data_IF_519880439415
#
_entry.id   IF_519880439415
#
_cell.length_a   1.000
_cell.length_b   1.000
_cell.length_c   1.000
_cell.angle_alpha   90.00
_cell.angle_beta   90.00
_cell.angle_gamma   90.00
#
_symmetry.space_group_name_H-M   'P 1'
#
loop_
_entity.id
_entity.type
_entity.pdbx_description
1 polymer ?
#
# COMPACT_ATOMS: atom_id res chain seq x y z
N UNK A 1 -22.06 6.70 -34.47
CA UNK A 1 -21.95 8.14 -34.05
C UNK A 1 -20.57 8.68 -35.04
N UNK A 2 -20.48 9.87 -35.67
CA UNK A 2 -19.31 10.12 -36.45
C UNK A 2 -18.53 11.47 -35.54
N UNK A 3 -17.31 11.55 -36.58
CA UNK A 3 -16.34 12.01 -35.50
C UNK A 3 -16.77 13.86 -35.56
N UNK A 4 -17.22 14.00 -37.11
CA UNK A 4 -18.28 15.49 -36.87
C UNK A 4 -19.05 15.59 -35.83
N UNK A 5 -19.49 15.05 -35.81
CA UNK A 5 -20.89 15.27 -34.79
C UNK A 5 -20.33 15.19 -33.18
N UNK A 6 -19.40 14.27 -32.61
CA UNK A 6 -18.88 14.56 -31.25
C UNK A 6 -18.09 15.49 -31.62
N UNK A 7 -17.30 15.82 -32.27
CA UNK A 7 -16.51 16.66 -32.15
C UNK A 7 -17.11 18.71 -32.19
N UNK A 8 -18.67 18.39 -32.64
CA UNK A 8 -19.44 19.33 -32.91
C UNK A 8 -19.69 19.44 -30.90
N UNK A 9 -20.23 18.68 -30.20
CA UNK A 9 -20.50 18.19 -28.87
C UNK A 9 -19.56 18.42 -28.45
N UNK A 10 -17.94 18.22 -28.60
CA UNK A 10 -17.36 18.63 -27.50
C UNK A 10 -17.00 20.43 -27.45
N UNK A 11 -17.09 20.99 -28.79
CA UNK A 11 -17.11 22.20 -29.14
C UNK A 11 -18.09 23.19 -28.17
N UNK A 12 -19.20 22.68 -28.14
CA UNK A 12 -20.39 23.12 -27.20
C UNK A 12 -20.00 22.77 -25.69
N UNK A 13 -19.21 22.30 -25.21
CA UNK A 13 -18.91 22.27 -23.88
C UNK A 13 -18.42 23.59 -22.97
N UNK A 14 -18.65 23.81 -22.54
CA UNK A 14 -18.04 24.95 -21.63
C UNK A 14 -17.00 24.40 -20.94
N UNK A 15 -15.86 25.50 -20.73
CA UNK A 15 -14.61 25.26 -19.92
C UNK A 15 -13.27 25.32 -20.84
N UNK A 16 -11.88 24.79 -20.08
CA UNK A 16 -10.60 25.35 -21.12
C UNK A 16 -10.45 23.76 -21.45
N UNK A 17 -10.83 22.90 -20.71
CA UNK A 17 -10.50 21.49 -20.79
C UNK A 17 -11.20 20.47 -20.77
N UNK A 18 -11.44 19.54 -21.62
CA UNK A 18 -12.24 18.17 -21.72
C UNK A 18 -11.68 16.92 -21.16
N UNK A 19 -11.25 16.28 -20.21
CA UNK A 19 -10.47 15.11 -20.12
C UNK A 19 -11.80 13.97 -20.29
N UNK A 20 -11.21 12.99 -21.25
CA UNK A 20 -11.88 11.68 -21.27
C UNK A 20 -10.76 11.00 -21.13
N UNK A 21 -11.43 10.22 -20.29
CA UNK A 21 -10.79 9.04 -19.93
C UNK A 21 -11.64 7.21 -20.05
N UNK A 22 -10.88 6.76 -20.66
CA UNK A 22 -11.38 5.33 -21.09
C UNK A 22 -10.13 3.95 -21.42
N UNK A 23 -10.29 2.84 -20.99
CA UNK A 23 -9.59 1.90 -21.33
C UNK A 23 -8.61 1.42 -22.33
N UNK A 24 -7.91 1.22 -23.02
CA UNK A 24 -7.34 1.08 -24.47
C UNK A 24 -8.10 0.00 -25.48
N UNK A 25 -8.26 -0.94 -24.37
CA UNK A 25 -9.38 -2.24 -24.92
C UNK A 25 -10.67 -1.37 -25.55
N UNK A 26 -11.03 -0.30 -25.43
CA UNK A 26 -11.93 0.25 -25.78
C UNK A 26 -11.90 0.19 -27.50
N UNK A 27 -10.67 0.30 -27.93
CA UNK A 27 -10.95 0.32 -29.53
C UNK A 27 -10.05 -1.12 -30.11
N UNK A 28 -10.89 -1.60 -31.09
CA UNK A 28 -10.00 -2.91 -30.78
C UNK A 28 -10.75 -4.42 -30.42
N UNK A 29 -11.17 -4.17 -29.73
CA UNK A 29 -11.34 -5.41 -28.50
C UNK A 29 -13.45 -4.70 -28.32
N UNK A 30 -13.70 -3.62 -27.17
CA UNK A 30 -14.69 -3.97 -27.26
C UNK A 30 -15.65 -3.24 -28.05
N UNK A 31 -14.81 -2.44 -28.95
CA UNK A 31 -15.41 -1.82 -30.18
C UNK A 31 -14.17 -2.46 -31.30
N UNK A 32 -14.80 -3.15 -32.14
CA UNK A 32 -14.09 -4.13 -33.19
C UNK A 32 -14.01 -2.94 -34.32
N UNK A 33 -13.24 -3.09 -35.81
CA UNK A 33 -12.82 -2.73 -36.80
C UNK A 33 -14.03 -2.46 -37.42
N UNK A 34 -15.26 -3.43 -37.66
CA UNK A 34 -16.38 -3.39 -37.89
C UNK A 34 -17.20 -2.64 -37.75
N UNK A 35 -17.16 -2.12 -36.74
CA UNK A 35 -18.06 -0.83 -36.30
C UNK A 35 -17.21 0.70 -36.66
N UNK A 36 -16.74 0.59 -37.14
CA UNK A 36 -16.04 1.79 -37.79
C UNK A 36 -15.26 2.83 -37.09
N UNK A 37 -14.36 2.18 -35.63
CA UNK A 37 -14.28 3.47 -34.64
C UNK A 37 -12.83 3.74 -35.01
N UNK A 38 -12.25 2.90 -35.76
CA UNK A 38 -10.93 2.91 -36.52
C UNK A 38 -11.09 4.56 -36.98
N UNK A 39 -11.85 4.47 -38.20
CA UNK A 39 -12.57 5.44 -39.14
C UNK A 39 -12.64 6.67 -38.53
N UNK A 40 -13.66 6.47 -37.07
CA UNK A 40 -13.77 7.83 -36.05
C UNK A 40 -12.49 8.34 -35.46
N UNK A 41 -11.87 7.40 -35.31
CA UNK A 41 -11.08 8.08 -34.52
C UNK A 41 -9.57 8.62 -35.68
N UNK A 42 -9.26 7.78 -37.10
CA UNK A 42 -9.05 8.92 -38.23
C UNK A 42 -9.25 10.38 -38.43
N UNK A 43 -10.83 10.85 -38.23
CA UNK A 43 -11.14 11.38 -38.88
C UNK A 43 -11.27 12.82 -37.28
N UNK A 44 -11.59 12.13 -36.03
CA UNK A 44 -11.68 13.02 -34.91
C UNK A 44 -10.84 14.12 -34.10
N UNK A 45 -9.28 13.95 -34.67
CA UNK A 45 -8.58 15.00 -34.38
C UNK A 45 -8.97 16.25 -35.71
N UNK A 46 -9.21 15.59 -36.97
CA UNK A 46 -9.50 16.67 -38.06
C UNK A 46 -10.73 17.55 -37.84
N UNK A 47 -11.51 16.90 -37.52
CA UNK A 47 -13.09 17.29 -37.01
C UNK A 47 -13.21 18.61 -35.57
N UNK A 48 -12.11 17.95 -34.74
CA UNK A 48 -11.67 19.03 -33.66
C UNK A 48 -11.12 20.24 -34.08
N UNK A 49 -9.90 19.75 -35.04
CA UNK A 49 -9.33 21.17 -35.13
C UNK A 49 -10.12 22.01 -35.68
N UNK A 50 -11.00 21.90 -36.99
CA UNK A 50 -11.38 22.78 -37.29
C UNK A 50 -12.82 23.13 -37.07
N UNK A 51 -12.79 23.26 -35.37
CA UNK A 51 -13.67 23.79 -34.78
C UNK A 51 -12.97 24.10 -33.47
N UNK A 52 -11.80 24.73 -33.95
CA UNK A 52 -10.54 25.50 -33.08
C UNK A 52 -10.27 24.62 -31.38
N UNK A 53 -10.44 23.23 -31.59
CA UNK A 53 -10.35 22.19 -30.54
C UNK A 53 -8.99 21.74 -30.70
N UNK A 54 -8.09 21.68 -29.86
CA UNK A 54 -6.82 21.12 -29.92
C UNK A 54 -6.43 19.57 -29.24
N UNK A 55 -5.80 19.25 -29.33
CA UNK A 55 -5.51 18.23 -28.20
C UNK A 55 -4.27 18.50 -26.98
N UNK A 56 -4.05 18.36 -26.02
CA UNK A 56 -3.37 18.60 -24.76
C UNK A 56 -2.75 17.39 -24.15
N UNK A 57 -1.22 17.31 -23.95
CA UNK A 57 -1.13 16.29 -22.91
C UNK A 57 -1.34 17.11 -21.42
N UNK A 58 -1.25 16.25 -20.41
CA UNK A 58 -1.62 16.88 -19.27
C UNK A 58 -0.28 17.97 -18.97
N UNK A 59 0.62 17.70 -18.99
CA UNK A 59 1.61 18.53 -18.75
C UNK A 59 1.49 19.77 -19.71
N UNK A 60 0.97 19.80 -20.65
CA UNK A 60 1.52 21.13 -21.65
C UNK A 60 0.04 21.82 -21.52
N UNK A 61 -1.61 21.33 -20.62
CA UNK A 61 -2.15 21.81 -20.01
C UNK A 61 -1.67 22.75 -18.42
N UNK A 62 -1.31 21.72 -18.01
CA UNK A 62 -0.75 22.70 -16.44
C UNK A 62 0.24 23.42 -16.40
N UNK A 63 0.63 24.16 -17.71
CA UNK A 63 2.01 24.80 -18.32
C UNK A 63 1.25 25.67 -19.02
N UNK A 64 0.06 25.89 -19.32
CA UNK A 64 -0.94 27.21 -20.17
C UNK A 64 -2.29 27.24 -19.22
N UNK A 65 -2.43 26.61 -18.83
CA UNK A 65 -3.71 27.33 -17.46
C UNK A 65 -3.52 27.37 -16.19
N UNK A 66 -3.78 28.47 -15.75
CA UNK A 66 -3.50 28.55 -14.05
C UNK A 66 -4.64 27.71 -13.43
N UNK A 67 -4.40 27.04 -11.98
CA UNK A 67 -5.24 26.51 -11.36
C UNK A 67 -6.69 27.89 -10.48
N UNK A 68 -7.54 27.27 -10.72
CA UNK A 68 -8.87 28.44 -10.09
C UNK A 68 -8.88 28.25 -8.90
N UNK A 69 -9.45 26.67 -8.89
CA UNK A 69 -9.26 26.32 -7.25
C UNK A 69 -8.46 25.17 -6.75
N UNK A 70 -8.32 24.91 -5.35
CA UNK A 70 -8.09 23.67 -4.90
C UNK A 70 -9.06 23.25 -4.53
N UNK A 71 -8.79 21.66 -5.24
CA UNK A 71 -10.24 20.58 -4.45
C UNK A 71 -9.08 19.54 -3.89
N UNK A 72 -9.39 19.25 -2.78
CA UNK A 72 -8.87 18.46 -1.78
C UNK A 72 -10.24 17.43 -1.20
N UNK A 73 -9.77 15.83 -1.76
CA UNK A 73 -10.74 14.73 -1.20
C UNK A 73 -10.29 14.04 -0.11
N UNK A 74 -11.25 14.52 1.16
CA UNK A 74 -10.59 14.04 2.38
C UNK A 74 -10.64 12.65 2.29
N UNK A 75 -10.05 12.31 3.27
CA UNK A 75 -9.44 10.26 3.70
C UNK A 75 -11.14 9.50 3.46
N UNK A 76 -11.99 9.73 4.22
CA UNK A 76 -13.07 9.30 4.13
C UNK A 76 -13.76 8.72 3.40
N UNK A 77 -13.68 9.87 2.10
CA UNK A 77 -14.54 10.04 0.93
C UNK A 77 -13.59 9.36 -0.10
N UNK A 78 -12.87 8.45 -0.43
CA UNK A 78 -12.28 7.60 -1.23
C UNK A 78 -12.92 7.47 -2.71
N UNK A 79 -12.47 8.18 -3.63
CA UNK A 79 -13.91 7.74 -5.00
C UNK A 79 -12.80 7.02 -5.99
N UNK A 80 -13.71 6.31 -6.82
CA UNK A 80 -12.77 5.71 -7.89
C UNK A 80 -14.06 5.88 -9.18
N UNK A 81 -13.87 5.52 -10.37
CA UNK A 81 -14.42 5.89 -11.77
C UNK A 81 -15.16 4.32 -11.99
N UNK A 82 -14.94 3.51 -10.89
CA UNK A 82 -15.34 2.19 -10.72
C UNK A 82 -17.17 1.75 -10.38
N UNK A 83 -17.71 1.26 -10.78
CA UNK A 83 -18.93 0.73 -10.55
C UNK A 83 -20.23 1.75 -10.34
N UNK A 84 -21.27 1.40 -9.90
CA UNK A 84 -22.25 2.69 -9.79
C UNK A 84 -21.87 3.60 -8.59
N UNK A 85 -21.03 3.08 -7.01
CA UNK A 85 -20.88 3.43 -5.81
C UNK A 85 -19.84 4.96 -6.43
N UNK A 86 -18.89 4.21 -6.93
CA UNK A 86 -17.90 5.37 -7.32
C UNK A 86 -17.05 5.80 -6.02
N UNK A 87 -16.92 4.57 -5.37
CA UNK A 87 -16.04 4.66 -4.07
C UNK A 87 -14.94 2.88 -4.43
N UNK A 88 -14.38 3.18 -3.36
CA UNK A 88 -13.48 2.17 -3.01
C UNK A 88 -14.11 0.07 -2.77
N UNK A 89 -15.15 0.29 -3.32
CA UNK A 89 -16.05 -1.16 -3.04
C UNK A 89 -15.80 -2.26 -3.99
N UNK A 90 -15.00 -1.42 -4.93
CA UNK A 90 -14.54 -2.57 -6.01
C UNK A 90 -13.56 -3.60 -5.40
N UNK A 91 -12.82 -2.69 -4.65
CA UNK A 91 -11.51 -3.66 -4.50
C UNK A 91 -11.38 -4.03 -2.43
N UNK A 92 -12.56 -3.11 -2.01
CA UNK A 92 -12.27 -3.29 -0.51
C UNK A 92 -14.04 -3.39 0.15
N UNK A 93 -14.89 -4.32 -0.67
CA UNK A 93 -16.31 -4.30 -0.33
C UNK A 93 -16.51 -5.55 0.23
N UNK A 94 -15.98 -6.52 0.36
CA UNK A 94 -15.96 -7.55 1.12
C UNK A 94 -15.16 -8.47 2.10
N UNK A 95 -15.31 -9.23 2.58
CA UNK A 95 -14.22 -10.01 3.95
C UNK A 95 -13.05 -10.78 3.27
N UNK A 96 -13.92 -11.71 1.95
CA UNK A 96 -12.37 -11.54 1.07
C UNK A 96 -11.67 -11.17 0.47
N UNK A 97 -11.67 -9.54 -0.04
CA UNK A 97 -11.23 -8.52 -0.22
C UNK A 97 -9.93 -8.20 1.08
N UNK A 98 -10.47 -7.95 2.11
CA UNK A 98 -10.16 -7.65 3.31
C UNK A 98 -9.12 -8.40 3.90
N UNK A 99 -9.36 -9.73 4.09
CA UNK A 99 -8.89 -10.79 4.45
C UNK A 99 -7.54 -10.73 3.43
N UNK A 100 -7.65 -10.81 2.47
CA UNK A 100 -6.18 -10.87 1.24
C UNK A 100 -5.13 -9.49 1.38
N UNK A 101 -6.24 -8.22 1.68
CA UNK A 101 -5.57 -7.14 1.75
C UNK A 101 -4.47 -7.20 3.18
N UNK A 102 -4.75 -7.52 4.14
CA UNK A 102 -4.54 -7.47 5.46
C UNK A 102 -2.87 -8.23 5.50
N UNK A 103 -3.40 -9.73 4.90
CA UNK A 103 -2.31 -10.25 4.94
C UNK A 103 -0.96 -9.87 3.90
N UNK A 104 -1.24 -9.15 2.40
CA UNK A 104 -0.36 -8.57 1.56
C UNK A 104 -0.14 -7.40 1.89
N UNK A 105 -0.30 -6.30 2.68
CA UNK A 105 -0.06 -5.14 3.64
C UNK A 105 1.09 -5.80 5.04
N UNK A 106 0.21 -6.77 5.61
CA UNK A 106 1.34 -7.00 6.60
C UNK A 106 2.44 -7.72 6.27
N UNK A 107 2.62 -7.72 4.89
CA UNK A 107 4.16 -8.71 4.83
C UNK A 107 5.17 -7.67 3.81
N UNK A 108 4.66 -6.37 3.40
CA UNK A 108 5.30 -5.02 3.12
C UNK A 108 6.28 -5.14 3.88
N UNK A 109 6.51 -4.60 5.05
CA UNK A 109 7.56 -4.72 5.83
C UNK A 109 8.43 -5.78 6.02
N UNK A 110 8.60 -6.56 5.72
CA UNK A 110 8.86 -8.36 5.71
C UNK A 110 10.07 -8.14 4.68
N UNK A 111 9.18 -8.52 3.09
CA UNK A 111 9.65 -7.87 1.94
C UNK A 111 10.93 -6.77 2.09
N UNK A 112 10.51 -5.53 2.09
CA UNK A 112 11.18 -4.70 2.17
C UNK A 112 12.49 -4.45 2.71
N UNK A 113 12.52 -5.24 3.66
CA UNK A 113 13.88 -5.69 4.67
C UNK A 113 14.72 -6.58 3.97
N UNK A 114 14.53 -7.66 3.43
CA UNK A 114 15.04 -9.07 2.82
C UNK A 114 14.85 -8.29 1.54
N UNK A 115 14.29 -7.88 0.56
CA UNK A 115 14.66 -7.12 -0.57
C UNK A 115 14.77 -7.95 -1.80
N UNK A 116 15.23 -7.40 -2.99
CA UNK A 116 15.33 -8.57 -4.07
C UNK A 116 14.33 -8.95 -4.69
N UNK A 117 14.75 -10.38 -4.95
CA UNK A 117 13.54 -10.95 -5.66
C UNK A 117 12.12 -11.41 -5.00
N UNK A 118 12.30 -11.37 -3.27
CA UNK A 118 11.37 -11.36 -2.78
C UNK A 118 10.02 -10.02 -2.47
N UNK A 119 11.04 -8.84 -2.50
CA UNK A 119 10.30 -7.70 -2.61
C UNK A 119 9.53 -6.93 -4.08
N UNK A 120 10.31 -7.87 -4.95
CA UNK A 120 9.16 -7.65 -6.63
C UNK A 120 8.39 -8.49 -6.63
N UNK A 121 8.39 -10.19 -6.31
CA UNK A 121 7.36 -10.77 -5.94
C UNK A 121 6.51 -9.95 -5.20
N UNK A 122 6.03 -9.44 -3.80
CA UNK A 122 5.44 -8.81 -3.72
C UNK A 122 4.95 -7.62 -4.35
N UNK A 123 6.00 -7.08 -5.07
CA UNK A 123 4.98 -5.92 -5.90
C UNK A 123 4.41 -6.06 -6.94
N UNK A 124 4.24 -7.76 -7.50
CA UNK A 124 3.70 -8.02 -8.35
C UNK A 124 2.48 -9.04 -8.34
N UNK A 125 2.40 -9.44 -6.57
CA UNK A 125 1.45 -9.73 -6.45
C UNK A 125 0.49 -8.31 -5.64
N UNK A 126 1.06 -7.00 -5.28
CA UNK A 126 0.07 -5.92 -5.46
C UNK A 126 -0.90 -5.31 -6.38
N UNK A 127 -1.29 -6.37 -7.59
CA UNK A 127 -1.91 -5.83 -8.56
C UNK A 127 -3.49 -5.59 -8.00
N UNK A 128 -4.28 -4.70 -8.34
CA UNK A 128 -5.44 -4.27 -7.94
C UNK A 128 -6.62 -5.45 -8.63
N UNK A 129 -5.97 -6.19 -10.02
CA UNK A 129 -7.14 -7.17 -10.33
C UNK A 129 -7.22 -8.01 -9.60
N UNK A 130 -6.58 -8.74 -8.56
CA UNK A 130 -6.58 -9.90 -7.80
C UNK A 130 -7.89 -9.66 -6.72
N UNK A 131 -7.87 -7.97 -6.36
CA UNK A 131 -9.05 -7.93 -5.56
C UNK A 131 -10.17 -7.67 -6.38
N UNK A 132 -10.24 -7.03 -7.58
CA UNK A 132 -11.54 -7.22 -8.14
C UNK A 132 -12.09 -8.13 -8.91
N UNK A 133 -11.35 -9.51 -9.29
CA UNK A 133 -11.79 -10.53 -9.17
C UNK A 133 -12.14 -11.44 -8.21
N UNK A 134 -12.10 -10.94 -6.99
CA UNK A 134 -12.68 -11.26 -5.82
C UNK A 134 -14.12 -10.35 -5.39
N UNK A 135 -14.46 -9.53 -6.20
CA UNK A 135 -15.50 -8.80 -5.92
C UNK A 135 -17.15 -9.90 -5.94
N UNK A 136 -18.15 -9.54 -4.82
CA UNK A 136 -19.11 -10.59 -4.52
C UNK A 136 -19.77 -9.49 -5.00
N UNK A 137 -20.08 -8.14 -5.93
CA UNK A 137 -21.02 -7.45 -6.15
C UNK A 137 -21.82 -8.45 -7.82
N UNK A 138 -23.39 -8.36 -8.19
CA UNK A 138 -23.85 -8.49 -9.12
C UNK A 138 -24.56 -7.89 -9.68
N UNK A 139 -24.93 -7.72 -10.88
CA UNK A 139 -25.47 -7.31 -12.07
C UNK A 139 -24.75 -6.79 -12.78
N UNK A 140 -24.66 -5.16 -13.44
CA UNK A 140 -23.91 -4.58 -14.84
C UNK A 140 -22.27 -4.49 -13.81
N UNK A 141 -22.02 -4.34 -12.90
CA UNK A 141 -21.06 -4.18 -11.69
C UNK A 141 -20.42 -5.44 -11.87
N UNK A 142 -21.09 -6.74 -11.62
CA UNK A 142 -20.45 -7.75 -10.99
C UNK A 142 -20.09 -8.42 -12.41
N UNK A 143 -21.19 -8.29 -13.90
CA UNK A 143 -20.50 -8.30 -15.07
C UNK A 143 -19.40 -7.86 -15.54
N UNK A 144 -18.64 -6.41 -14.94
CA UNK A 144 -17.27 -6.45 -15.35
C UNK A 144 -16.23 -7.03 -14.15
N UNK A 145 -16.84 -7.35 -13.17
CA UNK A 145 -15.66 -8.29 -12.41
C UNK A 145 -15.41 -9.23 -12.93
N UNK A 146 -16.18 -9.98 -13.30
CA UNK A 146 -16.28 -11.43 -14.01
C UNK A 146 -15.36 -11.52 -15.49
N UNK A 147 -15.82 -10.22 -16.40
CA UNK A 147 -15.79 -10.23 -17.68
C UNK A 147 -14.13 -10.54 -18.18
N UNK A 148 -13.24 -9.96 -17.48
CA UNK A 148 -11.55 -10.46 -17.62
C UNK A 148 -10.66 -11.39 -16.43
N UNK A 149 -11.88 -11.75 -15.91
CA UNK A 149 -11.69 -12.90 -14.86
C UNK A 149 -10.95 -13.99 -15.72
N UNK A 150 -9.80 -14.62 -14.83
CA UNK A 150 -9.26 -15.95 -14.98
C UNK A 150 -10.00 -16.90 -14.46
N UNK A 151 -10.70 -16.74 -13.42
CA UNK A 151 -11.11 -17.44 -12.39
C UNK A 151 -12.83 -17.54 -12.92
N UNK A 152 -13.60 -18.87 -12.49
CA UNK A 152 -14.84 -19.26 -12.65
C UNK A 152 -15.57 -18.36 -11.59
N UNK A 153 -15.34 -18.10 -10.52
CA UNK A 153 -15.96 -17.34 -9.51
C UNK A 153 -14.80 -16.13 -8.59
N UNK A 154 -15.45 -15.59 -7.66
CA UNK A 154 -14.32 -14.77 -6.72
C UNK A 154 -14.01 -15.64 -5.67
N UNK A 155 -14.83 -16.72 -5.43
CA UNK A 155 -13.99 -17.36 -4.16
C UNK A 155 -13.13 -18.38 -4.77
N UNK A 156 -12.72 -19.08 -6.26
CA UNK A 156 -11.64 -19.29 -6.83
C UNK A 156 -10.35 -18.29 -7.22
N UNK A 157 -10.73 -16.57 -7.00
CA UNK A 157 -9.69 -16.33 -7.39
C UNK A 157 -9.46 -15.86 -5.74
N UNK A 158 -10.22 -16.13 -4.83
CA UNK A 158 -9.42 -15.50 -3.79
C UNK A 158 -8.60 -16.77 -3.08
N UNK A 159 -9.04 -17.89 -3.35
CA UNK A 159 -8.36 -19.06 -2.73
C UNK A 159 -7.15 -18.93 -3.84
N UNK A 160 -6.75 -18.86 -4.93
CA UNK A 160 -5.65 -18.91 -5.86
C UNK A 160 -4.71 -17.87 -5.62
N UNK A 161 -5.32 -16.65 -5.39
CA UNK A 161 -4.53 -15.18 -4.13
C UNK A 161 -3.99 -15.50 -3.09
N UNK A 162 -4.80 -16.30 -2.41
CA UNK A 162 -4.39 -16.66 -0.92
C UNK A 162 -3.25 -17.53 -1.08
N UNK A 163 -3.16 -18.42 -2.04
CA UNK A 163 -2.30 -19.52 -1.96
C UNK A 163 -0.90 -19.38 -2.32
N UNK A 164 -0.82 -18.33 -3.25
CA UNK A 164 0.29 -17.55 -3.62
C UNK A 164 0.82 -16.18 -2.77
N UNK A 165 0.08 -15.88 -1.96
CA UNK A 165 0.26 -14.85 -1.10
C UNK A 165 0.71 -15.80 0.16
N UNK A 166 0.50 -16.98 0.33
CA UNK A 166 0.69 -17.64 1.59
C UNK A 166 2.13 -18.38 0.94
N UNK A 167 2.65 -18.80 -0.35
CA UNK A 167 3.67 -19.40 -0.49
C UNK A 167 4.55 -18.15 -0.24
N UNK A 168 4.37 -17.03 -0.76
CA UNK A 168 5.58 -15.85 -0.51
C UNK A 168 5.78 -15.38 0.57
N UNK A 169 4.58 -15.31 1.37
CA UNK A 169 4.49 -15.37 2.78
C UNK A 169 5.87 -15.76 3.31
N UNK A 170 5.75 -17.55 3.38
CA UNK A 170 6.54 -18.21 3.97
C UNK A 170 8.35 -18.12 3.47
N UNK A 171 8.35 -18.07 2.04
CA UNK A 171 9.58 -17.60 1.53
C UNK A 171 9.96 -16.39 2.13
N UNK A 172 9.65 -15.12 2.11
CA UNK A 172 10.09 -14.02 2.52
C UNK A 172 10.60 -14.39 4.15
N UNK A 173 9.39 -14.72 5.18
CA UNK A 173 9.73 -15.01 6.37
C UNK A 173 11.14 -16.24 6.67
N UNK A 174 11.03 -17.11 6.27
CA UNK A 174 12.55 -18.28 5.69
C UNK A 174 13.44 -16.97 5.79
N UNK A 175 13.30 -16.33 4.68
CA UNK A 175 15.10 -15.48 4.48
C UNK A 175 15.12 -14.39 5.55
N UNK A 176 13.82 -13.78 6.11
CA UNK A 176 13.97 -12.91 7.21
C UNK A 176 14.77 -13.23 7.95
N UNK A 177 13.93 -14.75 8.55
CA UNK A 177 14.72 -15.14 9.77
C UNK A 177 16.30 -16.11 9.62
N UNK A 178 16.15 -16.35 8.50
CA UNK A 178 17.68 -16.58 7.91
C UNK A 178 19.00 -15.74 8.46
N UNK A 179 18.41 -14.61 8.73
CA UNK A 179 19.29 -13.42 9.11
C UNK A 179 18.62 -12.30 10.01
N UNK A 180 17.77 -13.19 10.49
CA UNK A 180 17.19 -12.30 11.71
C UNK A 180 17.95 -10.91 12.10
N UNK A 181 18.91 -11.24 12.57
CA UNK A 181 19.73 -9.85 13.02
C UNK A 181 19.86 -9.05 11.93
N UNK A 182 20.39 -9.23 10.70
CA UNK A 182 21.15 -7.65 9.83
C UNK A 182 18.81 -7.71 9.40
N UNK A 183 18.18 -8.61 8.97
CA UNK A 183 16.94 -7.94 8.44
C UNK A 183 16.08 -7.11 9.46
N UNK A 184 16.26 -7.31 10.87
CA UNK A 184 15.59 -6.85 11.90
C UNK A 184 15.90 -5.30 11.93
N UNK A 185 17.22 -4.94 11.53
CA UNK A 185 17.49 -3.48 11.76
C UNK A 185 17.41 -2.73 10.22
N UNK A 186 16.75 -3.20 9.28
CA UNK A 186 16.45 -2.56 7.73
C UNK A 186 14.53 -2.59 7.67
N UNK A 187 13.89 -3.20 8.61
CA UNK A 187 12.55 -3.36 9.08
C UNK A 187 11.86 -1.84 9.67
N UNK A 188 11.07 -1.51 8.75
CA UNK A 188 10.11 -0.47 8.93
C UNK A 188 8.41 -0.77 9.29
N UNK A 189 8.03 -1.18 10.34
CA UNK A 189 6.83 -1.64 10.33
C UNK A 189 6.00 -0.57 10.48
N UNK A 190 4.57 -0.90 9.64
CA UNK A 190 3.32 -0.31 9.50
C UNK A 190 2.92 0.28 11.34
N UNK A 191 2.04 1.59 10.97
CA UNK A 191 2.06 1.91 12.81
C UNK A 191 0.94 1.50 13.65
N UNK A 192 -0.10 0.50 12.53
CA UNK A 192 -0.99 -0.31 13.72
C UNK A 192 0.00 -1.51 14.20
N UNK A 193 1.49 -1.42 13.71
CA UNK A 193 2.10 -2.80 14.43
C UNK A 193 3.85 -1.52 15.71
N UNK A 194 3.15 -0.38 15.44
CA UNK A 194 4.36 0.01 16.43
C UNK A 194 4.34 -0.33 17.90
N UNK A 195 5.65 0.49 18.11
CA UNK A 195 5.44 0.49 19.87
C UNK A 195 5.42 1.59 20.24
N UNK A 196 4.36 2.13 21.53
CA UNK A 196 4.07 3.30 21.90
C UNK A 196 4.80 3.24 23.25
N UNK A 197 5.97 4.02 23.30
CA UNK A 197 6.74 4.02 24.57
C UNK A 197 5.64 5.26 25.57
N UNK A 198 4.78 5.39 26.46
CA UNK A 198 4.32 6.17 27.32
C UNK A 198 5.11 7.11 28.70
N UNK A 199 4.65 7.80 28.72
CA UNK A 199 5.40 9.28 29.70
C UNK A 199 4.06 8.61 31.00
N UNK A 200 4.66 8.33 32.65
CA UNK A 200 4.02 8.27 33.61
C UNK A 200 2.71 8.68 33.98
N UNK A 201 2.20 9.77 33.33
CA UNK A 201 0.86 10.32 32.96
C UNK A 201 0.06 9.44 31.75
N UNK A 202 0.39 8.76 31.10
CA UNK A 202 -0.18 7.79 30.53
C UNK A 202 -0.12 8.29 28.63
N UNK A 203 0.38 9.69 28.62
CA UNK A 203 0.65 10.05 27.43
C UNK A 203 1.65 8.92 26.67
N UNK A 204 1.33 9.26 25.19
CA UNK A 204 2.06 8.61 23.99
C UNK A 204 3.78 9.48 24.08
N UNK A 205 4.77 8.87 24.43
CA UNK A 205 5.89 9.73 24.61
C UNK A 205 6.59 9.59 22.87
N UNK A 206 6.86 8.52 22.71
CA UNK A 206 7.16 8.35 21.04
C UNK A 206 6.83 7.10 20.42
N UNK A 207 6.38 6.97 19.00
CA UNK A 207 6.11 6.05 18.17
C UNK A 207 7.32 5.07 17.59
N UNK A 208 7.68 3.95 18.14
CA UNK A 208 8.45 3.56 17.66
C UNK A 208 7.71 2.44 16.48
N UNK A 209 8.80 2.69 15.17
CA UNK A 209 8.31 2.07 14.18
C UNK A 209 9.19 0.88 13.78
N UNK A 210 11.04 1.02 14.12
CA UNK A 210 12.38 -0.10 14.11
C UNK A 210 13.13 0.21 15.09
N UNK A 211 13.82 -0.76 15.17
CA UNK A 211 14.89 -0.92 15.84
C UNK A 211 16.02 0.59 16.30
N UNK A 212 16.19 0.90 14.72
CA UNK A 212 16.57 2.44 14.94
C UNK A 212 15.74 3.82 15.27
N UNK A 213 14.82 3.85 15.37
CA UNK A 213 13.69 4.52 16.19
C UNK A 213 13.50 4.13 18.01
N UNK A 214 13.98 2.60 18.10
CA UNK A 214 13.87 2.18 19.41
C UNK A 214 15.22 2.65 20.49
N UNK A 215 16.36 2.92 19.21
CA UNK A 215 17.73 3.20 19.87
C UNK A 215 17.96 4.48 20.17
N UNK A 216 17.20 5.37 18.99
CA UNK A 216 16.93 6.61 19.28
C UNK A 216 16.28 6.96 20.18
N UNK A 217 14.88 6.56 20.84
CA UNK A 217 14.17 6.86 21.98
C UNK A 217 14.97 6.13 23.10
N UNK A 218 15.50 5.46 23.02
CA UNK A 218 16.22 4.79 24.61
C UNK A 218 17.43 6.05 25.02
N UNK A 219 18.02 6.86 24.50
CA UNK A 219 18.89 7.81 24.68
C UNK A 219 18.46 8.93 25.02
N UNK A 220 17.00 9.09 24.70
CA UNK A 220 16.60 10.50 24.97
C UNK A 220 15.24 10.56 25.87
N UNK A 221 15.36 9.05 26.56
CA UNK A 221 13.68 8.79 27.47
C UNK A 221 14.16 8.93 29.14
N UNK A 222 13.96 9.05 29.65
CA UNK A 222 13.84 9.24 31.37
C UNK A 222 14.51 7.55 31.58
N UNK A 223 15.43 7.34 32.31
CA UNK A 223 15.75 6.11 32.63
C UNK A 223 14.87 5.14 33.35
N UNK A 224 14.06 6.38 34.03
CA UNK A 224 12.16 5.59 35.09
C UNK A 224 11.30 5.18 34.16
N UNK A 225 11.15 6.02 33.00
CA UNK A 225 10.10 5.68 32.31
C UNK A 225 10.52 4.27 31.10
N UNK A 226 11.89 3.93 30.69
CA UNK A 226 12.34 3.08 30.53
C UNK A 226 12.22 1.75 31.32
N UNK A 227 12.47 1.78 32.22
CA UNK A 227 12.78 0.58 33.19
C UNK A 227 11.24 0.63 33.41
N UNK A 228 10.39 1.14 33.78
CA UNK A 228 8.80 0.73 33.44
C UNK A 228 8.13 -0.26 32.42
N UNK A 229 8.71 0.46 30.79
CA UNK A 229 8.49 -0.32 29.34
C UNK A 229 9.12 -1.45 29.62
N UNK A 230 10.30 -2.12 30.58
CA UNK A 230 11.21 -3.05 30.38
C UNK A 230 10.17 -4.04 31.30
N UNK A 231 10.12 -3.60 32.43
CA UNK A 231 9.54 -4.22 33.77
C UNK A 231 8.12 -4.88 33.30
N UNK A 232 7.28 -3.78 32.43
CA UNK A 232 6.14 -4.43 31.52
C UNK A 232 6.09 -5.24 30.65
N UNK A 233 7.13 -5.33 30.19
CA UNK A 233 7.44 -6.50 28.85
C UNK A 233 7.29 -5.75 27.45
N UNK A 234 7.20 -4.45 27.35
CA UNK A 234 6.41 -4.11 26.56
C UNK A 234 7.42 -3.57 25.16
N UNK A 235 8.65 -4.12 25.51
CA UNK A 235 10.10 -3.59 24.66
C UNK A 235 9.91 -5.19 24.24
N UNK A 236 10.43 -6.00 25.42
CA UNK A 236 10.20 -7.50 25.08
C UNK A 236 9.79 -8.33 23.94
N UNK A 237 8.06 -7.45 24.26
CA UNK A 237 6.86 -8.59 23.61
C UNK A 237 6.47 -7.90 22.16
N UNK A 238 6.94 -6.55 21.83
CA UNK A 238 7.46 -5.66 20.50
C UNK A 238 8.35 -6.34 19.59
N UNK A 239 9.68 -6.31 20.35
CA UNK A 239 10.85 -7.10 19.89
C UNK A 239 10.54 -8.86 19.51
N UNK A 240 10.08 -9.46 19.82
CA UNK A 240 9.20 -10.88 20.25
C UNK A 240 8.40 -11.16 18.80
N UNK A 241 6.79 -10.16 19.21
CA UNK A 241 5.90 -10.06 18.61
C UNK A 241 6.06 -9.48 16.91
N UNK A 242 7.13 -8.62 16.59
CA UNK A 242 7.08 -7.73 15.23
C UNK A 242 8.38 -8.07 14.88
N UNK A 243 9.49 -8.30 15.30
CA UNK A 243 10.98 -7.90 14.62
C UNK A 243 11.26 -9.87 14.82
N UNK A 244 10.25 -10.68 15.24
CA UNK A 244 10.62 -12.04 15.35
C UNK A 244 11.65 -12.39 15.61
N UNK A 245 12.09 -11.88 17.11
CA UNK A 245 13.02 -12.17 16.98
C UNK A 245 13.83 -12.82 18.61
N UNK A 246 13.66 -13.80 19.12
CA UNK A 246 13.25 -14.08 20.48
C UNK A 246 14.26 -14.01 21.45
N UNK A 247 15.88 -13.95 20.93
CA UNK A 247 17.03 -13.93 21.64
C UNK A 247 17.43 -12.64 22.14
N UNK A 248 16.84 -11.25 21.20
CA UNK A 248 17.16 -10.06 21.46
C UNK A 248 16.23 -9.70 22.59
N UNK A 249 14.40 -10.63 22.63
CA UNK A 249 14.05 -9.81 23.68
C UNK A 249 14.15 -10.36 25.02
N UNK A 250 15.05 -11.32 25.35
CA UNK A 250 15.15 -12.52 25.84
C UNK A 250 16.59 -11.78 26.44
N UNK A 251 17.67 -10.84 25.48
CA UNK A 251 18.38 -9.99 26.55
C UNK A 251 17.59 -9.26 27.21
N UNK A 252 16.39 -8.46 26.30
CA UNK A 252 15.91 -7.48 27.08
C UNK A 252 15.57 -7.60 28.20
N UNK A 253 14.98 -8.76 28.23
CA UNK A 253 14.29 -9.68 29.57
C UNK A 253 15.02 -9.59 31.07
N UNK A 254 16.66 -10.17 30.97
CA UNK A 254 17.28 -10.21 31.69
C UNK A 254 17.78 -8.36 32.76
N UNK A 255 17.15 -7.18 31.87
CA UNK A 255 17.33 -6.00 32.38
C UNK A 255 15.98 -6.23 33.28
N UNK A 256 14.57 -6.44 33.30
CA UNK A 256 13.80 -6.37 33.89
C UNK A 256 14.10 -6.20 35.82
N UNK A 257 15.31 -6.70 36.39
CA UNK A 257 15.46 -6.61 37.62
C UNK A 257 16.28 -5.85 37.81
N UNK A 258 16.90 -4.88 36.87
CA UNK A 258 18.15 -4.06 37.20
C UNK A 258 17.70 -2.63 38.04
N UNK A 259 17.90 -1.46 38.48
CA UNK A 259 18.12 -0.77 39.11
C UNK A 259 17.30 0.42 37.68
N UNK A 260 16.28 1.21 38.16
CA UNK A 260 16.01 1.97 36.90
C UNK A 260 17.25 2.97 36.44
N UNK A 261 18.57 3.32 36.86
CA UNK A 261 19.35 4.01 36.55
C UNK A 261 20.00 3.05 35.11
N UNK A 262 20.00 1.99 35.66
CA UNK A 262 20.99 1.16 34.76
C UNK A 262 20.53 0.58 33.94
N UNK A 263 18.95 0.56 33.54
CA UNK A 263 18.01 0.17 32.88
C UNK A 263 17.91 0.45 30.67
N UNK A 264 18.84 1.80 30.94
CA UNK A 264 18.61 2.64 30.19
C UNK A 264 20.23 2.56 29.63
N UNK A 265 21.16 2.11 30.31
CA UNK A 265 22.77 1.88 29.35
C UNK A 265 22.48 0.61 29.35
N UNK A 266 21.87 -0.59 29.92
CA UNK A 266 22.28 -1.66 29.38
C UNK A 266 21.39 -2.26 28.00
N UNK A 267 20.23 -1.71 28.63
CA UNK A 267 19.60 -1.16 27.09
C UNK A 267 19.79 -0.66 25.83
N UNK A 268 20.50 0.51 26.15
CA UNK A 268 21.49 1.14 24.49
C UNK A 268 22.67 0.12 24.54
N UNK A 269 23.35 -0.50 25.44
CA UNK A 269 24.11 -1.69 25.08
C UNK A 269 23.54 -2.89 24.23
N UNK A 270 22.97 -3.29 24.85
CA UNK A 270 22.28 -4.57 23.98
C UNK A 270 21.65 -4.25 22.73
N UNK A 271 21.17 -3.36 22.33
CA UNK A 271 20.79 -2.79 20.84
C UNK A 271 22.26 -2.16 20.29
N UNK A 272 23.39 -1.88 20.67
CA UNK A 272 24.50 -1.45 20.38
C UNK A 272 25.51 -2.41 19.44
N UNK A 273 24.59 -3.71 20.48
CA UNK A 273 25.82 -4.57 20.43
C UNK A 273 24.80 -5.39 18.97
N UNK A 274 23.89 -5.22 18.93
CA UNK A 274 22.58 -6.19 18.38
C UNK A 274 22.66 -5.77 17.22
N UNK A 275 23.54 -4.10 16.89
CA UNK A 275 23.55 -3.63 15.67
C UNK A 275 24.83 -3.90 14.78
N UNK A 276 26.00 -3.73 15.59
CA UNK A 276 27.11 -4.58 15.11
C UNK A 276 27.79 -5.14 14.50
N UNK A 277 27.23 -6.67 15.09
CA UNK A 277 26.88 -7.61 14.19
C UNK A 277 26.43 -8.18 12.88
N UNK A 278 25.87 -6.97 12.45
CA UNK A 278 25.29 -6.49 10.81
C UNK A 278 25.94 -5.64 10.30
N UNK A 279 26.26 -4.37 10.48
CA UNK A 279 27.47 -3.47 9.85
C UNK A 279 28.62 -3.83 9.47
N UNK A 280 28.96 -5.69 9.70
CA UNK A 280 30.47 -6.00 9.45
C UNK A 280 30.33 -6.43 8.00
#
# INVERSE_FOLDING_TARGET
>A
LTADKYASWVKAIPGDLLFVAMDYETFGEHHDESTGILEFLEWLPKELEKRGVSFMTVSEACEEFEAEEVYDVPRERVVSWADVEKDASAWVGNPLQDTAMELYFWLEPYAKAVGGPYLENWRRLGGSDYYHYMSLKGGPSGEVHTYFSPFADAFKAFSAYMEALTVLSYAILKEYLGDVSRNAWRLRLPRAMSLRLRRPDGRVAVTVRSLRELLRAVVKMPPRTLARHVRNGDIQRWIKARLLWPSLADEVERLRRLKAKRVGEELLSVLEKSRHGVEG
#
